data_IF_506897095424
#
_entry.id   IF_506897095424
#
_cell.length_a   1.000
_cell.length_b   1.000
_cell.length_c   1.000
_cell.angle_alpha   90.00
_cell.angle_beta   90.00
_cell.angle_gamma   90.00
#
_symmetry.space_group_name_H-M   'P 1'
#
loop_
_entity.id
_entity.type
_entity.pdbx_description
1 polymer ?
#
# COMPACT_ATOMS: atom_id res chain seq x y z
N UNK A 1 51.92 -16.08 49.31
CA UNK A 1 51.32 -17.16 49.28
C UNK A 1 50.14 -16.48 50.23
N UNK A 2 48.87 -17.06 49.88
CA UNK A 2 47.30 -17.03 49.99
C UNK A 2 46.76 -15.80 50.82
N UNK A 3 45.64 -14.71 50.52
CA UNK A 3 44.69 -14.47 51.04
C UNK A 3 44.02 -13.77 49.85
N UNK A 4 42.88 -13.96 49.02
CA UNK A 4 41.64 -15.18 48.94
C UNK A 4 40.78 -14.46 49.97
N UNK A 5 40.13 -12.95 49.75
CA UNK A 5 38.72 -13.09 50.47
C UNK A 5 37.99 -12.22 48.77
N UNK A 6 37.10 -12.56 48.23
CA UNK A 6 36.32 -12.78 47.97
C UNK A 6 35.04 -11.33 48.00
N UNK A 7 34.21 -11.09 46.94
CA UNK A 7 33.49 -10.21 46.74
C UNK A 7 32.65 -10.86 45.58
N UNK A 8 31.19 -11.47 46.45
CA UNK A 8 30.53 -12.34 45.46
C UNK A 8 29.83 -11.26 44.18
N UNK A 9 29.52 -12.43 42.98
CA UNK A 9 28.24 -11.97 42.43
C UNK A 9 27.46 -10.92 42.62
N UNK A 10 26.90 -9.25 41.38
CA UNK A 10 25.95 -9.00 41.46
C UNK A 10 25.41 -9.09 40.22
N UNK A 11 25.58 -9.84 39.37
CA UNK A 11 24.98 -10.59 37.74
C UNK A 11 23.38 -10.28 38.10
N UNK A 12 22.73 -8.75 38.09
CA UNK A 12 21.64 -8.47 37.52
C UNK A 12 21.15 -8.60 36.30
N UNK A 13 20.45 -9.86 36.21
CA UNK A 13 20.09 -10.11 34.59
C UNK A 13 18.76 -9.52 34.58
N UNK A 14 19.17 -8.22 33.82
CA UNK A 14 17.82 -7.70 33.66
C UNK A 14 17.13 -8.29 32.36
N UNK A 15 16.23 -8.91 32.09
CA UNK A 15 15.74 -9.65 31.36
C UNK A 15 14.07 -9.15 30.71
N UNK A 16 14.93 -8.13 29.77
CA UNK A 16 13.84 -6.90 29.48
C UNK A 16 13.21 -7.95 28.37
N UNK A 17 11.86 -8.33 28.78
CA UNK A 17 11.19 -8.74 28.15
C UNK A 17 10.14 -7.72 26.79
N UNK A 18 11.13 -7.87 25.62
CA UNK A 18 10.46 -7.51 25.19
C UNK A 18 9.17 -7.91 24.23
N UNK A 19 8.32 -7.06 24.78
CA UNK A 19 6.63 -7.32 24.26
C UNK A 19 6.66 -6.52 22.91
N UNK A 20 6.95 -7.57 22.25
CA UNK A 20 6.90 -7.41 20.35
C UNK A 20 5.42 -6.92 20.29
N UNK A 21 5.18 -5.49 20.28
CA UNK A 21 3.85 -4.88 19.81
C UNK A 21 3.34 -5.41 18.66
N UNK A 22 2.28 -5.76 19.03
CA UNK A 22 1.24 -6.69 18.10
C UNK A 22 1.14 -5.15 16.80
N UNK A 23 1.54 -5.42 15.75
CA UNK A 23 0.76 -4.27 14.44
C UNK A 23 -0.63 -4.77 14.57
N UNK A 24 -1.49 -3.19 14.69
CA UNK A 24 -2.41 -2.86 15.13
C UNK A 24 -2.92 -3.94 13.06
N UNK A 25 -4.54 -4.61 13.55
CA UNK A 25 -5.17 -5.22 12.17
C UNK A 25 -5.64 -4.20 11.26
N UNK A 26 -5.41 -3.26 11.68
CA UNK A 26 -6.03 -1.99 10.75
C UNK A 26 -5.69 -0.49 11.04
N UNK A 27 -5.57 0.64 10.00
CA UNK A 27 -5.40 1.41 10.90
C UNK A 27 -6.32 2.73 9.79
N UNK A 28 -6.30 3.54 10.76
CA UNK A 28 -7.63 5.01 9.86
C UNK A 28 -6.54 6.01 9.82
N UNK A 29 -6.62 5.81 8.17
CA UNK A 29 -5.85 7.48 7.76
C UNK A 29 -6.70 7.99 6.77
N UNK A 30 -6.04 9.13 6.01
CA UNK A 30 -6.88 9.30 5.06
C UNK A 30 -6.12 9.07 3.72
N UNK A 31 -6.41 8.59 2.73
CA UNK A 31 -5.45 8.69 1.09
C UNK A 31 -4.77 9.26 0.35
N UNK A 32 -5.07 10.94 0.77
CA UNK A 32 -4.65 11.83 0.62
C UNK A 32 -4.60 13.11 1.10
N UNK A 33 -4.03 13.06 2.55
CA UNK A 33 -3.96 14.27 2.95
C UNK A 33 -3.87 15.47 2.61
N UNK A 34 -2.63 15.62 1.76
CA UNK A 34 -1.78 16.50 1.08
C UNK A 34 -3.14 17.44 -0.09
N UNK A 35 -4.23 16.63 0.01
CA UNK A 35 -5.40 17.57 -1.15
C UNK A 35 -6.09 18.35 -0.22
N UNK A 36 -6.04 18.66 0.97
CA UNK A 36 -6.63 19.62 1.85
C UNK A 36 -6.31 21.18 0.96
N UNK A 37 -7.63 21.72 0.48
CA UNK A 37 -7.43 23.00 0.07
C UNK A 37 -8.14 23.75 0.97
N UNK A 38 -7.90 25.14 0.95
CA UNK A 38 -8.69 26.34 0.92
C UNK A 38 -9.71 26.58 0.42
N UNK A 39 -11.26 27.01 0.61
CA UNK A 39 -11.84 27.80 -0.14
C UNK A 39 -11.53 28.45 -1.36
N UNK A 40 -10.58 29.77 -1.22
CA UNK A 40 -10.32 30.38 -2.40
C UNK A 40 -9.53 28.87 -3.27
N UNK A 41 -8.74 28.33 -3.06
CA UNK A 41 -8.03 27.36 -4.09
C UNK A 41 -9.54 26.61 -4.75
N UNK A 42 -10.23 26.29 -3.83
CA UNK A 42 -11.47 25.55 -4.45
C UNK A 42 -12.17 26.24 -4.85
N UNK A 43 -12.28 27.20 -5.60
CA UNK A 43 -13.24 28.47 -6.16
C UNK A 43 -12.27 28.31 -7.07
N UNK A 44 -10.89 28.37 -7.37
CA UNK A 44 -10.13 28.57 -8.79
C UNK A 44 -10.01 27.48 -9.33
N UNK A 45 -9.39 26.36 -8.70
CA UNK A 45 -9.21 24.43 -9.25
C UNK A 45 -10.44 24.18 -8.98
N UNK A 46 -11.49 24.13 -8.40
CA UNK A 46 -12.41 23.00 -8.69
C UNK A 46 -12.52 22.57 -7.13
N UNK A 47 -13.92 21.78 -7.03
CA UNK A 47 -14.14 21.27 -5.73
C UNK A 47 -13.02 19.83 -5.57
N UNK A 48 -13.34 19.50 -6.76
CA UNK A 48 -12.88 17.92 -6.83
C UNK A 48 -13.26 17.05 -5.77
N UNK A 49 -12.84 15.83 -5.69
CA UNK A 49 -12.43 14.88 -5.33
C UNK A 49 -11.83 14.98 -3.49
N UNK A 50 -12.05 16.10 -3.15
CA UNK A 50 -10.31 16.58 -1.96
C UNK A 50 -11.48 16.12 -0.66
N UNK A 51 -12.50 16.04 -0.55
CA UNK A 51 -13.22 15.52 0.54
C UNK A 51 -12.97 13.57 0.71
N UNK A 52 -12.89 12.97 0.03
CA UNK A 52 -12.78 11.32 0.11
C UNK A 52 -11.19 11.53 0.00
N UNK A 53 -10.40 12.60 -0.59
CA UNK A 53 -8.77 12.38 -0.42
C UNK A 53 -8.49 12.26 0.96
N UNK A 54 -9.03 13.69 1.95
CA UNK A 54 -8.92 13.61 3.33
C UNK A 54 -9.85 12.89 4.33
N UNK A 55 -10.62 12.15 3.91
CA UNK A 55 -11.39 11.58 4.87
C UNK A 55 -10.73 10.01 4.92
N UNK A 56 -10.36 10.22 6.63
CA UNK A 56 -10.06 8.91 7.21
C UNK A 56 -10.71 7.83 7.21
N UNK A 57 -10.04 6.88 6.86
CA UNK A 57 -10.81 5.67 6.38
C UNK A 57 -10.09 4.01 7.00
N UNK A 58 -10.68 3.45 7.49
CA UNK A 58 -9.94 2.06 7.77
C UNK A 58 -9.78 1.39 7.18
N UNK A 59 -8.56 0.44 6.59
CA UNK A 59 -7.67 -0.26 5.90
C UNK A 59 -6.94 -1.46 6.69
N UNK A 60 -7.04 -2.27 6.30
CA UNK A 60 -6.41 -3.62 6.76
C UNK A 60 -5.10 -3.39 7.00
N UNK A 61 -4.32 -3.35 7.47
CA UNK A 61 -3.18 -4.22 7.85
C UNK A 61 -2.62 -5.57 7.30
N UNK A 62 -1.90 -5.12 6.31
CA UNK A 62 -1.61 -6.31 5.50
C UNK A 62 0.06 -7.13 6.02
N UNK A 63 0.35 -8.25 6.19
CA UNK A 63 1.71 -9.06 6.19
C UNK A 63 2.27 -9.94 5.04
N UNK A 64 3.08 -9.52 4.31
CA UNK A 64 2.66 -10.70 2.89
C UNK A 64 4.06 -11.33 3.26
N UNK A 65 4.55 -11.87 4.28
CA UNK A 65 4.35 -13.12 4.09
C UNK A 65 3.37 -14.25 4.67
N UNK A 66 2.43 -13.84 4.92
CA UNK A 66 1.09 -14.55 5.97
C UNK A 66 0.43 -14.74 4.92
N UNK A 67 -0.65 -13.39 4.15
CA UNK A 67 -1.59 -13.10 3.07
C UNK A 67 -1.12 -14.10 2.12
N UNK A 68 -2.39 -14.70 1.66
CA UNK A 68 -2.02 -15.70 0.07
C UNK A 68 -1.17 -16.88 0.52
N UNK A 69 -0.67 -17.64 1.70
CA UNK A 69 0.45 -18.27 1.83
C UNK A 69 1.66 -17.75 1.32
N UNK A 70 2.13 -16.51 1.75
CA UNK A 70 3.02 -15.66 1.91
C UNK A 70 3.79 -15.36 0.29
N UNK A 71 3.35 -13.79 -0.02
CA UNK A 71 3.94 -13.03 -1.15
C UNK A 71 5.01 -12.95 -1.46
N UNK A 72 5.84 -12.74 -2.39
CA UNK A 72 7.42 -12.45 -2.81
C UNK A 72 7.32 -10.83 -3.74
N UNK A 73 7.47 -9.99 -3.12
CA UNK A 73 7.87 -8.44 -4.12
C UNK A 73 8.86 -8.91 -4.85
N UNK A 74 8.89 -8.82 -6.37
CA UNK A 74 9.84 -9.45 -7.67
C UNK A 74 10.26 -8.23 -8.81
N UNK A 75 9.02 -7.52 -8.48
CA UNK A 75 9.00 -6.37 -9.71
C UNK A 75 8.52 -5.31 -9.62
N UNK A 76 9.46 -3.90 -9.61
CA UNK A 76 8.53 -2.36 -9.44
C UNK A 76 7.55 -2.46 -11.25
N UNK A 77 6.37 -1.71 -11.16
CA UNK A 77 5.96 -1.84 -11.78
C UNK A 77 4.60 -0.41 -12.48
N UNK A 78 4.38 0.01 -12.97
CA UNK A 78 3.53 1.29 -13.04
C UNK A 78 4.67 2.67 -13.77
N UNK A 79 4.30 3.74 -13.94
CA UNK A 79 5.13 4.54 -13.99
C UNK A 79 4.47 6.04 -14.63
N UNK A 80 3.08 6.38 -14.36
CA UNK A 80 2.69 8.10 -14.28
C UNK A 80 2.12 8.17 -13.62
N UNK A 81 1.20 7.86 -12.72
CA UNK A 81 0.68 8.10 -11.72
C UNK A 81 0.50 7.52 -10.52
N UNK A 82 0.47 5.85 -10.33
CA UNK A 82 0.31 5.22 -9.59
C UNK A 82 1.86 4.23 -9.46
N UNK A 83 2.52 4.28 -8.17
CA UNK A 83 3.37 3.23 -7.50
C UNK A 83 3.09 1.36 -8.04
N UNK A 84 3.27 1.08 -8.24
CA UNK A 84 2.87 -0.78 -8.31
C UNK A 84 4.40 -1.20 -8.24
N UNK A 85 3.93 -2.35 -7.06
CA UNK A 85 4.90 -3.44 -6.82
C UNK A 85 3.97 -5.03 -6.97
N UNK A 86 4.83 -5.67 -8.09
CA UNK A 86 4.07 -6.98 -8.73
C UNK A 86 4.35 -8.15 -7.41
N UNK A 87 3.85 -8.98 -6.78
CA UNK A 87 3.98 -9.83 -5.96
C UNK A 87 3.50 -11.37 -6.45
N UNK A 88 4.67 -12.21 -6.02
CA UNK A 88 4.04 -13.64 -6.28
C UNK A 88 3.93 -14.28 -4.95
N UNK A 89 2.84 -14.98 -5.01
CA UNK A 89 2.68 -16.35 -4.27
C UNK A 89 3.30 -17.55 -4.18
N UNK A 90 3.57 -18.44 -3.34
CA UNK A 90 4.67 -20.00 -3.24
C UNK A 90 3.93 -20.76 -4.40
N UNK A 91 2.12 -20.16 -4.65
CA UNK A 91 1.63 -21.04 -5.72
C UNK A 91 2.19 -20.72 -7.21
N UNK A 92 2.99 -19.50 -7.22
CA UNK A 92 3.11 -19.05 -8.53
C UNK A 92 2.06 -17.58 -9.38
N UNK A 93 0.52 -18.09 -8.16
CA UNK A 93 -0.25 -16.80 -8.40
C UNK A 93 0.53 -15.19 -8.36
N UNK A 94 0.11 -14.45 -9.22
CA UNK A 94 0.42 -12.98 -9.18
C UNK A 94 -0.57 -12.02 -8.59
N UNK A 95 -0.11 -11.54 -8.14
CA UNK A 95 -0.90 -10.17 -7.78
C UNK A 95 0.31 -9.07 -7.91
N UNK A 96 -0.87 -7.70 -7.52
CA UNK A 96 -0.50 -6.45 -7.62
C UNK A 96 -0.84 -5.52 -6.53
N UNK A 97 0.34 -4.68 -6.09
CA UNK A 97 -0.01 -3.52 -5.09
C UNK A 97 0.11 -2.43 -5.74
N UNK A 98 -1.36 -1.55 -5.93
CA UNK A 98 -1.49 -0.46 -6.78
C UNK A 98 -1.49 0.72 -5.75
N UNK A 99 -0.76 1.73 -5.63
CA UNK A 99 -0.67 2.89 -4.95
C UNK A 99 -2.25 3.65 -5.22
N UNK A 100 -2.73 4.03 -3.64
CA UNK A 100 -4.06 4.80 -3.84
C UNK A 100 -3.31 6.33 -4.14
N UNK A 101 -2.60 6.44 -3.39
CA UNK A 101 -2.16 7.98 -3.75
C UNK A 101 -1.10 8.08 -4.62
N UNK A 102 -1.29 8.82 -5.43
CA UNK A 102 -0.99 8.96 -6.84
C UNK A 102 0.25 9.96 -7.14
N UNK A 103 1.23 9.88 -7.43
CA UNK A 103 1.88 10.80 -7.82
C UNK A 103 2.70 11.19 -9.09
N UNK A 104 2.11 12.85 -9.50
CA UNK A 104 2.48 12.85 -11.17
C UNK A 104 3.89 14.21 -10.83
N UNK A 105 4.31 14.48 -9.82
CA UNK A 105 5.30 15.48 -9.33
C UNK A 105 6.44 14.66 -10.03
N UNK A 106 6.51 13.72 -10.17
CA UNK A 106 7.49 12.59 -11.08
C UNK A 106 8.16 12.90 -12.55
N UNK A 107 6.74 12.99 -13.15
CA UNK A 107 6.82 13.68 -14.98
C UNK A 107 7.51 15.16 -14.64
N UNK A 108 7.69 16.01 -13.57
CA UNK A 108 8.50 17.09 -13.88
C UNK A 108 9.96 16.75 -13.75
N UNK A 109 10.64 17.82 -14.65
CA UNK A 109 12.41 18.08 -13.88
C UNK A 109 12.47 17.95 -12.89
N UNK A 110 13.45 17.73 -11.77
CA UNK A 110 13.73 17.47 -10.91
C UNK A 110 14.07 18.98 -9.96
N UNK A 111 14.17 20.47 -10.73
CA UNK A 111 14.03 21.53 -10.46
C UNK A 111 12.18 22.11 -10.13
N UNK A 112 11.63 21.78 -10.78
CA UNK A 112 9.98 21.90 -10.92
C UNK A 112 8.99 21.12 -9.88
N UNK A 113 10.39 20.12 -9.84
CA UNK A 113 9.17 18.96 -8.25
C UNK A 113 8.75 19.49 -7.37
N UNK A 114 9.56 20.85 -6.79
CA UNK A 114 9.23 21.14 -5.10
C UNK A 114 8.88 22.35 -5.80
N UNK A 115 8.30 22.94 -6.81
CA UNK A 115 7.88 24.51 -7.34
C UNK A 115 6.49 24.47 -7.05
N UNK A 116 5.91 25.65 -6.88
CA UNK A 116 4.33 26.24 -6.75
C UNK A 116 3.88 25.25 -8.71
N UNK A 117 4.60 24.84 -9.52
CA UNK A 117 4.29 24.28 -10.62
C UNK A 117 3.82 23.11 -10.30
N UNK A 118 5.18 22.47 -9.71
CA UNK A 118 4.80 20.94 -9.22
C UNK A 118 3.75 20.40 -8.41
N UNK A 119 3.57 21.51 -7.47
CA UNK A 119 2.42 21.68 -6.39
C UNK A 119 0.83 21.42 -7.28
N UNK A 120 1.05 22.31 -8.11
CA UNK A 120 -0.14 22.36 -9.06
C UNK A 120 -0.44 21.00 -9.98
N UNK A 121 0.63 20.76 -10.64
CA UNK A 121 0.37 19.40 -10.99
C UNK A 121 0.02 18.38 -10.20
N UNK A 122 0.66 18.42 -8.91
CA UNK A 122 0.12 17.39 -8.06
C UNK A 122 -1.42 17.66 -7.49
N UNK A 123 -2.15 19.15 -7.97
CA UNK A 123 -3.29 18.80 -7.22
C UNK A 123 -4.11 18.52 -8.19
N UNK A 124 -3.59 18.18 -9.70
CA UNK A 124 -4.31 17.50 -10.43
C UNK A 124 -4.37 15.82 -10.34
N UNK A 125 -4.11 15.01 -9.34
CA UNK A 125 -4.57 14.56 -9.01
C UNK A 125 -6.00 14.43 -7.87
N UNK A 126 -6.34 15.19 -7.51
CA UNK A 126 -7.86 15.44 -6.32
C UNK A 126 -8.81 15.05 -7.56
N UNK A 127 -9.04 15.52 -8.76
CA UNK A 127 -9.80 15.34 -9.77
C UNK A 127 -10.58 13.64 -10.29
N UNK A 128 -9.65 13.41 -9.99
CA UNK A 128 -9.98 11.86 -9.46
C UNK A 128 -10.33 11.28 -8.33
N UNK A 129 -11.22 10.45 -8.11
CA UNK A 129 -11.75 10.08 -7.01
C UNK A 129 -9.99 8.52 -6.14
N UNK A 130 -10.22 8.84 -5.37
CA UNK A 130 -8.97 7.67 -4.57
C UNK A 130 -9.46 5.86 -4.48
N UNK A 131 -10.71 5.99 -4.68
CA UNK A 131 -11.33 4.72 -4.31
C UNK A 131 -12.39 4.08 -5.17
N UNK A 132 -12.17 4.72 -6.42
CA UNK A 132 -13.14 4.49 -7.55
C UNK A 132 -13.08 2.68 -7.90
N UNK A 133 -11.86 2.17 -8.21
CA UNK A 133 -11.83 1.08 -8.58
C UNK A 133 -12.23 0.14 -6.93
N UNK A 134 -13.13 0.43 -5.93
CA UNK A 134 -13.76 -0.82 -5.34
C UNK A 134 -15.36 -0.68 -5.51
N UNK A 135 -15.54 0.52 -6.16
CA UNK A 135 -17.09 0.61 -6.65
C UNK A 135 -17.33 -0.64 -7.87
N UNK A 136 -16.52 -0.92 -8.74
CA UNK A 136 -16.55 -1.87 -9.53
C UNK A 136 -16.90 -3.53 -9.53
N UNK A 137 -16.25 -3.97 -9.05
CA UNK A 137 -16.70 -5.83 -8.54
C UNK A 137 -18.23 -5.80 -8.61
N UNK A 138 -18.98 -5.08 -7.49
CA UNK A 138 -20.29 -5.27 -7.38
C UNK A 138 -21.45 -5.11 -8.78
N UNK A 139 -21.09 -4.04 -9.71
CA UNK A 139 -21.00 -4.36 -10.89
C UNK A 139 -21.10 -5.14 -11.72
N UNK A 140 -19.74 -5.62 -11.72
CA UNK A 140 -19.35 -6.00 -12.64
C UNK A 140 -19.57 -8.10 -12.23
N UNK A 141 -19.62 -8.50 -10.87
CA UNK A 141 -20.73 -9.42 -10.81
C UNK A 141 -22.28 -9.46 -11.11
N UNK A 142 -22.77 -8.31 -10.80
CA UNK A 142 -24.40 -8.24 -11.40
C UNK A 142 -24.51 -8.52 -12.36
N UNK A 143 -23.65 -7.75 -13.66
CA UNK A 143 -23.25 -8.47 -14.67
C UNK A 143 -22.87 -9.49 -15.80
N UNK A 144 -21.92 -10.37 -14.53
CA UNK A 144 -21.65 -11.70 -14.30
C UNK A 144 -20.39 -12.02 -15.23
N UNK A 145 -19.52 -10.44 -15.06
CA UNK A 145 -17.85 -10.59 -15.80
C UNK A 145 -16.97 -10.72 -15.21
N UNK A 146 -16.12 -11.85 -15.58
CA UNK A 146 -15.14 -11.77 -14.77
C UNK A 146 -14.11 -11.00 -14.28
N UNK A 147 -13.75 -10.69 -13.55
CA UNK A 147 -12.98 -9.54 -12.80
C UNK A 147 -11.92 -10.05 -11.81
N UNK A 148 -10.94 -9.26 -11.63
CA UNK A 148 -10.19 -9.11 -10.31
C UNK A 148 -11.16 -8.06 -9.57
N UNK A 149 -10.66 -8.90 -8.33
CA UNK A 149 -11.40 -7.56 -6.86
C UNK A 149 -9.88 -6.81 -6.03
N UNK A 150 -10.19 -5.73 -6.48
CA UNK A 150 -9.73 -5.00 -5.56
C UNK A 150 -9.69 -4.70 -4.21
N UNK A 151 -8.46 -4.92 -3.10
CA UNK A 151 -8.90 -4.71 -1.92
C UNK A 151 -7.74 -3.51 -1.56
N UNK A 152 -8.43 -2.71 -0.70
CA UNK A 152 -7.45 -1.75 -0.12
C UNK A 152 -7.22 -2.13 1.05
N UNK A 153 -6.23 -1.96 1.25
CA UNK A 153 -4.86 -2.26 2.34
C UNK A 153 -3.86 -1.59 2.68
N UNK A 154 -3.55 -1.31 4.06
CA UNK A 154 -2.26 -0.44 4.50
C UNK A 154 -0.81 -1.76 4.28
N UNK A 155 -0.16 -1.13 3.83
CA UNK A 155 1.63 -1.67 3.57
C UNK A 155 2.22 -1.10 4.61
N UNK A 156 2.43 -1.73 6.02
CA UNK A 156 3.28 -1.27 7.02
C UNK A 156 5.00 -1.87 5.99
N UNK A 157 5.94 -0.89 6.86
CA UNK A 157 7.35 -1.74 6.70
C UNK A 157 7.47 -2.90 7.42
N UNK A 158 8.16 -3.80 6.26
CA UNK A 158 8.12 -5.50 6.67
C UNK A 158 9.14 -6.00 6.57
N UNK A 159 10.16 -7.29 6.67
CA UNK A 159 11.08 -8.07 6.35
C UNK A 159 10.50 -8.56 4.97
N UNK A 160 9.75 -8.75 5.03
CA UNK A 160 9.01 -9.22 3.28
C UNK A 160 9.25 -8.49 2.31
N UNK A 161 9.35 -7.30 2.69
CA UNK A 161 9.61 -6.27 1.69
C UNK A 161 10.27 -6.13 1.35
N UNK A 162 11.86 -6.23 1.98
CA UNK A 162 13.27 -6.07 1.78
C UNK A 162 13.56 -4.76 0.89
N UNK A 163 13.98 -4.70 0.02
CA UNK A 163 14.67 -3.63 -1.02
C UNK A 163 13.60 -2.71 -1.32
N UNK A 164 12.56 -2.87 -1.23
CA UNK A 164 10.80 -2.14 -1.63
C UNK A 164 10.56 -1.23 -0.63
N UNK A 165 11.04 -1.61 0.38
CA UNK A 165 10.52 -1.04 1.98
C UNK A 165 10.64 0.50 1.75
N UNK A 166 11.69 1.05 1.17
CA UNK A 166 11.52 2.58 1.02
C UNK A 166 10.83 3.27 0.15
N UNK A 167 10.63 2.36 -0.86
CA UNK A 167 9.63 3.06 -1.59
C UNK A 167 7.79 2.82 -1.49
N UNK A 168 7.35 1.99 -0.97
CA UNK A 168 6.25 0.89 -0.95
C UNK A 168 5.75 1.03 0.50
N UNK A 169 6.68 1.15 1.53
CA UNK A 169 6.31 0.90 3.00
C UNK A 169 5.24 2.24 3.58
N UNK A 170 3.89 1.70 4.09
CA UNK A 170 3.32 3.26 5.13
C UNK A 170 2.57 3.86 4.20
N UNK A 171 2.01 3.23 3.32
CA UNK A 171 1.62 3.90 2.41
C UNK A 171 -0.21 2.45 1.56
N UNK A 172 -1.32 3.32 1.69
CA UNK A 172 -2.55 2.34 0.87
C UNK A 172 -2.03 1.67 -0.57
N UNK A 173 -3.10 0.64 -0.35
CA UNK A 173 -2.66 0.38 -1.87
C UNK A 173 -4.03 -0.40 -2.42
N UNK A 174 -4.19 -0.78 -3.60
CA UNK A 174 -5.57 -1.86 -3.99
C UNK A 174 -4.15 -3.28 -4.06
N UNK A 175 -4.40 -4.12 -3.24
CA UNK A 175 -4.13 -5.37 -3.57
C UNK A 175 -5.27 -6.31 -4.37
N UNK A 176 -4.23 -6.41 -5.88
CA UNK A 176 -5.49 -7.09 -7.20
C UNK A 176 -4.37 -8.40 -7.00
N UNK A 177 -5.57 -9.28 -7.81
CA UNK A 177 -5.24 -10.74 -8.57
C UNK A 177 -4.69 -10.07 -9.96
N UNK A 178 -3.24 -10.91 -10.28
CA UNK A 178 -2.54 -10.77 -11.78
C UNK A 178 -3.14 -11.89 -12.50
N UNK A 179 -4.20 -12.42 -13.57
CA UNK A 179 -4.19 -13.00 -13.73
C UNK A 179 -3.67 -13.61 -15.37
N UNK A 180 -2.03 -13.89 -14.25
CA UNK A 180 -0.79 -14.63 -15.86
C UNK A 180 -0.74 -16.12 -14.83
N UNK A 181 -1.15 -16.90 -15.73
CA UNK A 181 -0.96 -18.14 -15.97
C UNK A 181 -1.81 -18.77 -15.54
N UNK A 182 -2.15 -19.81 -14.64
CA UNK A 182 -3.51 -20.22 -14.58
C UNK A 182 -4.30 -20.19 -13.11
N UNK A 183 -5.36 -19.73 -13.39
CA UNK A 183 -6.25 -19.46 -12.28
C UNK A 183 -7.49 -19.90 -12.84
N UNK A 184 -7.42 -21.31 -13.17
CA UNK A 184 -8.91 -22.11 -12.78
C UNK A 184 -9.74 -22.36 -11.68
N UNK A 185 -8.54 -22.31 -11.26
CA UNK A 185 -9.47 -22.54 -9.55
C UNK A 185 -10.29 -21.17 -8.86
N UNK A 186 -9.93 -19.75 -9.62
CA UNK A 186 -10.72 -18.36 -9.16
C UNK A 186 -11.46 -18.30 -9.87
N UNK A 187 -13.19 -18.88 -9.89
CA UNK A 187 -14.10 -18.99 -10.85
C UNK A 187 -14.35 -17.27 -10.95
N UNK A 188 -14.27 -16.45 -10.19
CA UNK A 188 -14.83 -15.03 -10.11
C UNK A 188 -13.54 -14.37 -11.10
N UNK A 189 -12.45 -14.93 -11.88
CA UNK A 189 -11.49 -14.60 -13.00
C UNK A 189 -11.63 -15.51 -14.60
N UNK A 190 -12.94 -15.89 -14.24
CA UNK A 190 -13.40 -16.72 -15.48
C UNK A 190 -12.61 -18.02 -15.40
N UNK A 191 -11.73 -18.63 -14.86
CA UNK A 191 -11.69 -20.07 -14.57
C UNK A 191 -10.67 -20.09 -15.26
N UNK A 192 -9.81 -19.33 -16.36
CA UNK A 192 -9.03 -19.17 -17.50
C UNK A 192 -7.32 -20.38 -16.92
N UNK A 193 -7.55 -21.15 -17.70
CA UNK A 193 -5.83 -21.81 -17.86
C UNK A 193 -4.57 -21.19 -18.04
N UNK A 194 -4.90 -20.15 -18.72
CA UNK A 194 -3.58 -18.98 -19.53
C UNK A 194 -4.26 -18.19 -19.94
N UNK A 195 -3.67 -17.13 -19.97
CA UNK A 195 -4.19 -15.49 -20.22
C UNK A 195 -2.45 -15.31 -20.85
#
# INVERSE_FOLDING_TARGET
MLLKHLLPLLSVLLAAASVSAQAPATVHLPAGPEHKASAVHRFLFGRNWRAEWTTAIDAPVVALDTIYGGLVPYQRSGGGESRSLRLRSRSGKEYVLRSVNKTRSNLLPALLRRSAYGSLVQDGVSMSHPYAALALPGMLDAARIPHAAPRLVYLPRQAALDSFNDAYAGDLYLLEERPTGDWSDAAHLGGYRQY
#
